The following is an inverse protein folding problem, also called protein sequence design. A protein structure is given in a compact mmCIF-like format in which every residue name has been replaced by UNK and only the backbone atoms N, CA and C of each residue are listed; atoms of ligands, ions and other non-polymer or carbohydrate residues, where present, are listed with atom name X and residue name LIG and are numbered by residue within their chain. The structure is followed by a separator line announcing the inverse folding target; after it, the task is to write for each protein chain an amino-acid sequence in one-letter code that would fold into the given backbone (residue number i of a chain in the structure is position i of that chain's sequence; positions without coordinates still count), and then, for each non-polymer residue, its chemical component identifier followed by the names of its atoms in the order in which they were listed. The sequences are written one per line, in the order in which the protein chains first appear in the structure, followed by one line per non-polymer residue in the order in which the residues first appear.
data_IF_392070280642
#
_entry.id   IF_392070280642
#
_cell.length_a   1.000
_cell.length_b   1.000
_cell.length_c   1.000
_cell.angle_alpha   90.00
_cell.angle_beta   90.00
_cell.angle_gamma   90.00
#
_symmetry.space_group_name_H-M   'P 1'
#
loop_
_entity.id
_entity.type
_entity.pdbx_description
1 polymer ?
#
# COMPACT_ATOMS: atom_id res chain seq x y z
N UNK A 1 -28.04 21.75 -0.29
CA UNK A 1 -27.52 20.06 -1.16
C UNK A 1 -26.09 20.28 -2.25
N UNK A 2 -25.51 19.99 -1.10
CA UNK A 2 -24.12 19.90 -1.61
C UNK A 2 -23.62 18.87 -2.08
N UNK A 3 -23.32 19.11 -3.52
CA UNK A 3 -22.49 18.27 -4.09
C UNK A 3 -21.29 17.79 -3.53
N UNK A 4 -21.33 16.60 -3.20
CA UNK A 4 -20.04 15.52 -2.91
C UNK A 4 -19.00 15.59 -3.75
N UNK A 5 -18.22 16.90 -4.22
CA UNK A 5 -17.25 16.80 -5.31
C UNK A 5 -16.16 15.22 -4.72
N UNK A 6 -15.84 14.42 -5.98
CA UNK A 6 -15.07 13.12 -5.37
C UNK A 6 -13.85 13.95 -4.90
N UNK A 7 -13.86 13.54 -3.60
CA UNK A 7 -12.14 14.03 -3.21
C UNK A 7 -10.61 13.84 -4.11
N UNK A 8 -10.33 14.52 -5.25
CA UNK A 8 -9.25 14.30 -6.09
C UNK A 8 -7.91 13.14 -5.61
N UNK A 9 -7.88 12.26 -6.36
CA UNK A 9 -6.79 11.21 -5.41
C UNK A 9 -5.93 11.68 -5.18
N UNK A 10 -5.17 13.19 -5.48
CA UNK A 10 -4.10 13.83 -4.99
C UNK A 10 -4.32 14.38 -3.90
N UNK A 11 -5.61 14.97 -3.57
CA UNK A 11 -6.21 15.48 -2.37
C UNK A 11 -5.94 14.53 -1.36
N UNK A 12 -6.72 13.49 -1.78
CA UNK A 12 -6.76 12.54 -0.62
C UNK A 12 -5.30 11.90 -0.30
N UNK A 13 -4.60 11.75 -1.27
CA UNK A 13 -2.86 11.26 -1.12
C UNK A 13 -2.43 11.99 -0.18
N UNK A 14 -2.35 13.57 -0.13
CA UNK A 14 -2.07 14.54 0.91
C UNK A 14 -2.35 14.58 2.38
N UNK A 15 -3.67 14.10 2.00
CA UNK A 15 -4.57 14.10 3.23
C UNK A 15 -4.25 13.07 4.28
N UNK A 16 -3.85 11.70 3.52
CA UNK A 16 -3.05 10.57 4.11
C UNK A 16 -1.71 10.48 4.84
N UNK A 17 -1.03 11.38 3.41
CA UNK A 17 0.51 11.76 4.12
C UNK A 17 0.40 12.50 5.09
N UNK A 18 -0.89 13.46 5.79
CA UNK A 18 -0.83 14.24 6.68
C UNK A 18 -1.15 13.67 7.89
N UNK A 19 -1.95 13.00 7.83
CA UNK A 19 -2.36 11.70 9.02
C UNK A 19 -0.91 11.07 9.29
N UNK A 20 -0.64 10.36 8.74
CA UNK A 20 0.27 9.50 9.38
C UNK A 20 1.73 10.30 9.33
N UNK A 21 2.33 11.32 9.09
CA UNK A 21 3.00 12.12 9.88
C UNK A 21 3.56 11.81 11.24
N UNK A 22 4.53 11.45 11.12
CA UNK A 22 5.31 11.08 12.74
C UNK A 22 4.75 9.73 12.78
N UNK A 23 4.58 8.79 12.22
CA UNK A 23 4.44 7.20 12.16
C UNK A 23 4.92 6.84 10.89
N UNK A 24 5.69 5.84 11.01
CA UNK A 24 6.40 5.32 9.65
C UNK A 24 6.26 4.47 9.17
N UNK A 25 5.18 3.33 10.35
CA UNK A 25 4.74 2.06 9.85
C UNK A 25 3.71 2.52 8.72
N UNK A 26 2.49 3.81 9.33
CA UNK A 26 1.31 4.19 8.70
C UNK A 26 1.97 4.93 7.19
N UNK A 27 2.85 5.58 7.37
CA UNK A 27 3.40 6.24 6.44
C UNK A 27 3.75 5.48 5.35
N UNK A 28 4.96 4.26 5.22
CA UNK A 28 4.95 2.82 4.60
C UNK A 28 3.55 2.57 3.93
N UNK A 29 2.44 2.38 4.94
CA UNK A 29 1.44 1.69 4.41
C UNK A 29 0.92 2.51 3.58
N UNK A 30 0.76 4.02 3.43
CA UNK A 30 -0.17 4.79 3.04
C UNK A 30 0.74 5.23 1.27
N UNK A 31 1.89 5.46 1.54
CA UNK A 31 2.66 5.27 0.38
C UNK A 31 2.72 4.05 -0.64
N UNK A 32 2.87 2.94 0.37
CA UNK A 32 2.52 1.76 -0.55
C UNK A 32 1.34 2.00 -0.99
N UNK A 33 -0.01 2.54 -0.38
CA UNK A 33 -1.47 2.43 -1.62
C UNK A 33 -1.43 3.29 -2.26
N UNK A 34 -1.19 4.71 -2.08
CA UNK A 34 -0.60 4.90 -2.87
C UNK A 34 0.47 5.36 -4.72
N UNK A 35 1.11 4.42 -4.35
CA UNK A 35 1.96 3.86 -5.05
C UNK A 35 1.25 3.18 -6.20
N UNK A 36 0.54 2.53 -5.29
CA UNK A 36 -0.01 1.29 -5.93
C UNK A 36 -1.69 1.64 -7.20
N UNK A 37 -1.88 2.78 -6.36
CA UNK A 37 -2.98 3.76 -7.04
C UNK A 37 -4.72 3.09 -6.95
N UNK A 38 -4.63 2.35 -7.30
CA UNK A 38 -6.12 1.56 -7.53
C UNK A 38 -6.86 1.45 -5.67
N UNK A 39 -6.41 1.15 -4.78
CA UNK A 39 -7.64 1.05 -3.68
C UNK A 39 -7.95 2.58 -3.28
N UNK A 40 -7.60 3.85 -3.82
CA UNK A 40 -7.82 5.32 -3.49
C UNK A 40 -9.16 5.45 -4.39
N UNK A 41 -9.10 5.14 -5.73
CA UNK A 41 -10.01 5.52 -6.57
C UNK A 41 -11.61 4.58 -6.08
N UNK A 42 -10.99 3.81 -4.98
CA UNK A 42 -12.32 2.85 -4.78
C UNK A 42 -13.18 2.85 -3.58
N UNK A 43 -14.59 3.36 -3.91
CA UNK A 43 -15.61 3.59 -3.24
C UNK A 43 -15.67 2.90 -2.17
N UNK A 44 -15.42 1.40 -2.32
CA UNK A 44 -15.39 0.92 -1.21
C UNK A 44 -14.61 0.14 -0.49
N UNK A 45 -13.65 1.20 -0.44
CA UNK A 45 -12.22 1.55 0.53
C UNK A 45 -12.33 2.13 0.95
N UNK A 46 -12.82 3.66 0.16
CA UNK A 46 -12.56 4.93 0.91
C UNK A 46 -13.50 5.31 1.81
N UNK A 47 -15.41 4.13 2.41
CA UNK A 47 -15.75 3.92 3.48
C UNK A 47 -14.98 3.75 4.91
N UNK A 48 -13.75 3.37 4.60
CA UNK A 48 -12.75 3.07 5.70
C UNK A 48 -11.82 4.30 5.98
N UNK A 49 -12.12 5.96 5.41
CA UNK A 49 -11.42 6.49 5.60
C UNK A 49 -12.46 7.18 6.17
N UNK A 50 -11.85 8.22 7.21
CA UNK A 50 -12.09 8.95 8.00
C UNK A 50 -11.19 10.82 8.18
N UNK A 51 -12.30 11.66 7.28
CA UNK A 51 -11.40 13.14 6.99
C UNK A 51 -11.65 13.53 8.51
N UNK A 52 -10.83 14.33 8.68
CA UNK A 52 -10.88 14.91 9.90
C UNK A 52 -9.74 16.36 10.36
N UNK A 53 -9.72 17.51 10.95
CA UNK A 53 -8.56 18.28 10.58
C UNK A 53 -7.76 18.11 12.13
N UNK A 54 -6.12 18.54 11.88
CA UNK A 54 -5.35 17.99 12.42
C UNK A 54 -5.21 19.54 13.52
N UNK A 55 -4.53 18.95 14.73
CA UNK A 55 -3.96 19.89 16.10
C UNK A 55 -3.48 21.28 15.58
N UNK A 56 -3.83 21.32 13.99
CA UNK A 56 -2.43 22.70 13.55
C UNK A 56 -3.99 23.22 12.27
N UNK A 57 -5.13 22.48 12.36
CA UNK A 57 -6.09 22.89 11.41
C UNK A 57 -5.68 22.74 9.66
N UNK A 58 -4.92 21.47 9.70
CA UNK A 58 -4.88 20.79 8.33
C UNK A 58 -5.60 20.12 7.88
N UNK A 59 -6.38 19.86 6.68
CA UNK A 59 -6.83 18.40 6.21
C UNK A 59 -6.30 17.28 6.33
N UNK A 60 -6.70 16.39 7.14
CA UNK A 60 -6.26 14.98 6.92
C UNK A 60 -7.47 13.96 7.10
N UNK A 61 -6.77 12.46 6.75
CA UNK A 61 -7.94 11.53 6.47
C UNK A 61 -6.92 10.55 7.02
N UNK A 62 -7.56 9.70 8.01
CA UNK A 62 -7.65 8.40 8.81
C UNK A 62 -7.77 7.34 8.47
N UNK A 63 -7.06 6.11 8.12
CA UNK A 63 -7.15 4.86 7.93
C UNK A 63 -7.58 4.22 8.55
N UNK A 64 -8.62 3.42 8.80
CA UNK A 64 -9.08 2.26 10.00
C UNK A 64 -8.32 0.90 9.82
N UNK A 65 -7.09 0.51 10.37
CA UNK A 65 -6.94 -0.25 10.07
C UNK A 65 -7.56 -1.95 10.10
N UNK A 66 -7.82 -1.71 11.34
CA UNK A 66 -8.67 -2.95 11.76
C UNK A 66 -9.61 -3.07 11.29
N UNK A 67 -10.76 -1.97 10.61
CA UNK A 67 -12.31 -1.75 9.62
C UNK A 67 -11.65 -2.55 8.46
N UNK A 68 -10.52 -2.32 7.89
CA UNK A 68 -10.06 -2.61 6.51
C UNK A 68 -9.97 -4.02 6.65
N UNK A 69 -9.03 -4.62 7.64
CA UNK A 69 -8.45 -5.90 8.16
C UNK A 69 -9.84 -6.57 7.87
N UNK A 70 -11.00 -6.06 9.01
CA UNK A 70 -12.07 -6.98 8.41
C UNK A 70 -12.96 -7.05 7.31
N UNK A 71 -12.75 -5.93 6.98
CA UNK A 71 -13.33 -6.10 5.56
C UNK A 71 -12.92 -6.88 4.17
N UNK A 72 -11.76 -7.07 4.75
CA UNK A 72 -11.15 -7.87 3.62
C UNK A 72 -11.33 -9.21 3.65
N UNK A 73 -11.38 -9.39 5.46
CA UNK A 73 -11.04 -10.94 5.55
C UNK A 73 -12.51 -11.17 5.17
N UNK A 74 -13.69 -10.75 4.98
CA UNK A 74 -15.16 -10.67 5.08
C UNK A 74 -15.60 -11.08 3.51
N UNK A 75 -14.30 -10.42 3.05
CA UNK A 75 -14.79 -10.26 1.46
C UNK A 75 -15.19 -9.18 0.79
N UNK A 76 -15.38 -8.21 1.59
CA UNK A 76 -16.13 -7.09 1.51
C UNK A 76 -15.19 -5.85 0.23
N UNK A 77 -13.96 -6.14 -0.06
CA UNK A 77 -13.34 -5.48 -1.22
C UNK A 77 -12.46 -6.36 -1.96
N UNK A 78 -13.66 -6.81 -3.13
CA UNK A 78 -13.24 -7.45 -4.32
C UNK A 78 -12.28 -7.46 -5.09
N UNK A 79 -10.98 -7.93 -5.16
CA UNK A 79 -10.26 -7.49 -5.92
C UNK A 79 -9.10 -8.14 -6.31
N UNK A 80 -7.92 -7.91 -7.36
CA UNK A 80 -7.10 -8.72 -7.92
C UNK A 80 -6.58 -9.41 -6.96
N UNK A 81 -5.78 -10.77 -7.21
CA UNK A 81 -5.17 -11.34 -6.23
C UNK A 81 -3.93 -10.25 -6.08
N UNK A 82 -3.10 -9.49 -6.73
CA UNK A 82 -2.24 -8.27 -6.70
C UNK A 82 -2.73 -7.20 -5.65
N UNK A 83 -3.45 -6.57 -6.09
CA UNK A 83 -4.54 -5.64 -5.38
C UNK A 83 -4.85 -5.97 -3.87
N UNK A 84 -5.33 -7.25 -3.49
CA UNK A 84 -5.39 -8.04 -2.34
C UNK A 84 -4.26 -8.03 -1.41
N UNK A 85 -3.39 -8.34 -2.43
CA UNK A 85 -2.00 -8.88 -1.81
C UNK A 85 -1.42 -7.40 -1.31
N UNK A 86 -0.93 -6.72 -1.43
CA UNK A 86 -0.25 -5.03 -1.68
C UNK A 86 -1.19 -4.89 -0.45
N UNK A 87 -2.84 -4.42 -0.56
CA UNK A 87 -3.34 -4.25 0.67
C UNK A 87 -3.06 -5.18 1.92
N UNK A 88 -2.91 -6.53 1.73
CA UNK A 88 -2.18 -7.64 3.23
C UNK A 88 -0.87 -6.71 3.72
N UNK A 89 -0.18 -6.39 2.50
CA UNK A 89 1.44 -6.10 3.14
C UNK A 89 1.19 -4.57 3.70
N UNK A 90 0.15 -3.67 3.26
CA UNK A 90 -0.10 -2.25 4.08
C UNK A 90 -0.42 -3.21 5.71
N UNK A 91 -1.53 -3.86 5.39
CA UNK A 91 -2.06 -3.87 6.94
C UNK A 91 -0.88 -4.89 7.90
N UNK A 92 0.02 -5.55 7.10
CA UNK A 92 0.90 -5.81 8.02
C UNK A 92 1.57 -5.16 7.96
N UNK A 93 2.46 -3.92 7.50
CA UNK A 93 3.29 -2.83 7.95
C UNK A 93 2.27 -2.25 9.61
N UNK A 94 1.10 -2.35 9.50
CA UNK A 94 0.77 -2.08 10.58
C UNK A 94 -0.26 -2.58 11.62
N UNK A 95 0.48 -3.69 11.74
CA UNK A 95 0.76 -4.65 12.69
C UNK A 95 -0.93 -5.30 12.69
N UNK A 96 -1.79 -5.57 11.79
CA UNK A 96 -3.32 -5.17 11.87
C UNK A 96 -3.18 -6.42 11.25
N UNK A 97 -2.46 -7.69 10.08
CA UNK A 97 -2.83 -8.55 9.66
C UNK A 97 -1.29 -9.40 8.86
N UNK A 98 -1.31 -10.60 9.55
CA UNK A 98 0.12 -11.01 8.35
C UNK A 98 0.20 -11.62 7.01
N UNK A 99 0.91 -11.45 6.96
CA UNK A 99 1.42 -11.83 5.02
C UNK A 99 1.90 -12.82 4.67
N UNK A 100 1.40 -13.72 3.83
CA UNK A 100 2.57 -14.92 3.00
C UNK A 100 3.29 -14.60 2.60
N UNK A 101 4.64 -14.93 2.46
CA UNK A 101 5.55 -14.64 1.68
C UNK A 101 5.56 -14.97 0.22
N UNK A 102 4.97 -16.68 0.00
CA UNK A 102 4.52 -16.99 -0.90
C UNK A 102 3.51 -16.17 -1.81
N UNK A 103 2.60 -14.64 -1.54
CA UNK A 103 1.66 -14.12 -1.91
C UNK A 103 2.46 -12.94 -2.43
N UNK A 104 3.64 -12.45 -2.12
CA UNK A 104 4.35 -11.80 -2.00
C UNK A 104 5.63 -11.87 -3.58
N UNK A 105 5.66 -13.07 -3.40
CA UNK A 105 6.75 -13.88 -4.50
C UNK A 105 6.05 -13.47 -5.96
N UNK A 106 4.18 -13.29 -6.31
CA UNK A 106 3.59 -13.39 -7.28
C UNK A 106 3.43 -12.01 -7.81
N UNK A 107 3.92 -10.94 -7.42
CA UNK A 107 3.75 -9.35 -7.66
C UNK A 107 4.52 -9.10 -8.92
N UNK A 108 3.69 -8.42 -9.55
CA UNK A 108 4.97 -7.70 -10.57
C UNK A 108 6.09 -6.98 -10.29
N UNK A 109 6.55 -6.53 -10.99
CA UNK A 109 7.66 -5.87 -11.19
C UNK A 109 7.34 -3.95 -10.49
N UNK A 110 6.22 -3.40 -10.93
CA UNK A 110 5.87 -2.41 -10.24
C UNK A 110 5.30 -2.79 -8.61
N UNK A 111 4.55 -3.54 -8.55
CA UNK A 111 4.21 -3.72 -6.98
C UNK A 111 5.05 -4.24 -6.24
N UNK A 112 6.30 -5.18 -6.88
CA UNK A 112 7.44 -5.51 -5.72
C UNK A 112 8.42 -4.49 -5.23
N UNK A 113 8.58 -3.21 -6.83
CA UNK A 113 9.66 -2.04 -6.21
C UNK A 113 8.54 -1.43 -5.26
N UNK A 114 7.35 -1.12 -5.48
CA UNK A 114 6.31 -0.39 -3.83
C UNK A 114 6.57 -0.55 -2.84
N UNK A 115 6.35 -2.32 -2.59
CA UNK A 115 6.60 -2.65 -1.24
C UNK A 115 7.82 -2.85 -0.85
N UNK A 116 9.32 -2.92 -1.51
CA UNK A 116 10.53 -2.46 -1.05
C UNK A 116 10.30 -1.09 -1.06
N UNK A 117 10.42 -0.35 -1.40
CA UNK A 117 10.22 0.84 -0.77
C UNK A 117 9.44 1.11 0.29
N UNK A 118 8.17 0.79 0.49
CA UNK A 118 7.34 0.79 1.67
C UNK A 118 7.95 0.28 3.15
N UNK A 119 9.22 -0.68 2.75
CA UNK A 119 9.53 -1.75 3.43
C UNK A 119 11.03 -0.62 4.46
N UNK A 120 11.37 -0.05 2.86
CA UNK A 120 12.83 1.03 3.51
C UNK A 120 12.15 2.19 3.83
N UNK A 121 10.85 2.69 3.93
CA UNK A 121 10.31 3.55 5.04
C UNK A 121 10.05 3.34 6.32
N UNK A 122 8.89 2.01 6.51
CA UNK A 122 8.90 1.13 8.04
C UNK A 122 10.42 1.53 8.52
N UNK A 123 11.25 0.52 8.29
CA UNK A 123 12.70 0.53 8.53
C UNK A 123 13.44 2.26 9.15
N UNK A 124 13.03 3.19 8.68
CA UNK A 124 13.67 4.24 8.90
C UNK A 124 15.16 4.17 8.32
N UNK A 125 15.42 3.55 7.54
CA UNK A 125 16.74 3.08 6.85
C UNK A 125 16.95 4.62 6.26
N UNK A 126 18.12 5.07 6.19
CA UNK A 126 18.91 6.66 5.60
C UNK A 126 19.45 6.17 4.82
N UNK A 127 20.12 4.75 4.53
CA UNK A 127 20.96 4.03 3.25
C UNK A 127 19.94 4.00 2.13
N UNK A 128 21.19 4.45 1.50
CA UNK A 128 20.16 3.94 -0.18
C UNK A 128 20.54 1.89 -0.61
N UNK A 129 19.22 2.05 -0.21
CA UNK A 129 18.89 0.54 -1.13
C UNK A 129 18.62 0.20 -2.71
N UNK A 130 19.90 -0.16 -3.21
CA UNK A 130 19.79 -0.31 -4.59
C UNK A 130 19.67 -1.76 -4.78
N UNK A 131 18.54 -2.18 -5.18
CA UNK A 131 17.91 -3.60 -5.77
C UNK A 131 18.42 -4.20 -7.36
N UNK A 132 19.55 -4.74 -7.35
CA UNK A 132 19.74 -5.33 -8.41
C UNK A 132 19.71 -6.89 -9.03
N UNK A 133 18.87 -6.85 -9.97
CA UNK A 133 18.06 -8.55 -10.01
C UNK A 133 19.13 -8.83 -11.17
N UNK A 134 20.19 -9.59 -10.60
CA UNK A 134 20.71 -10.17 -11.94
C UNK A 134 20.03 -10.95 -12.83
N UNK A 135 20.06 -10.94 -14.17
CA UNK A 135 19.54 -11.85 -15.10
C UNK A 135 19.33 -13.90 -13.95
N UNK A 136 18.21 -14.28 -14.70
CA UNK A 136 18.29 -15.39 -13.57
C UNK A 136 19.26 -15.81 -14.55
N UNK A 137 20.23 -16.90 -13.76
CA UNK A 137 21.26 -17.59 -14.58
C UNK A 137 20.62 -19.06 -14.80
N UNK A 138 20.02 -19.22 -16.26
CA UNK A 138 19.97 -20.37 -16.42
C UNK A 138 21.34 -21.20 -16.35
N UNK A 139 20.50 -22.68 -15.74
CA UNK A 139 21.40 -23.40 -16.05
C UNK A 139 21.94 -24.12 -17.91
N UNK A 140 23.12 -24.34 -18.11
CA UNK A 140 23.28 -24.74 -19.46
C UNK A 140 22.31 -24.85 -20.29
N UNK A 141 21.88 -26.55 -19.57
CA UNK A 141 21.23 -27.40 -20.66
C UNK A 141 19.64 -26.84 -20.34
N UNK A 142 19.31 -25.56 -20.14
CA UNK A 142 18.10 -24.44 -20.71
C UNK A 142 18.31 -23.71 -21.44
N UNK A 143 20.01 -23.52 -21.91
CA UNK A 143 19.92 -22.35 -23.04
C UNK A 143 20.15 -22.99 -24.32
N UNK A 144 20.34 -24.18 -24.95
CA UNK A 144 20.64 -25.02 -26.28
C UNK A 144 19.14 -25.19 -26.61
N UNK A 145 18.57 -24.86 -26.74
CA UNK A 145 16.88 -25.50 -27.16
C UNK A 145 15.88 -24.54 -27.86
N UNK A 146 16.92 -23.17 -28.06
CA UNK A 146 16.34 -21.86 -28.30
C UNK A 146 16.70 -21.40 -29.95
#
# INVERSE_FOLDING_TARGET
MDRQNPENTETLAENLRTWADGDSLDMAAVELLITHGEWLTRPDFQRNLEPYFDANGRPATAIYWQKVSGALNRGSLPASSSAATVLRIALSLTNSLPVDLSDVVGLDAANTAAVLRALAVATQHTDRITVTLAPRQLPGWLKEGS
#
